data_IF_953965282922
#
_entry.id   IF_953965282922
#
_cell.length_a   1.000
_cell.length_b   1.000
_cell.length_c   1.000
_cell.angle_alpha   90.00
_cell.angle_beta   90.00
_cell.angle_gamma   90.00
#
_symmetry.space_group_name_H-M   'P 1'
#
loop_
_entity.id
_entity.type
_entity.pdbx_description
1 polymer ?
#
# COMPACT_ATOMS: atom_id res chain seq x y z
N UNK A 1 13.41 12.10 3.58
CA UNK A 1 12.18 10.73 3.16
C UNK A 1 12.61 10.64 2.10
N UNK A 2 12.40 9.06 2.19
CA UNK A 2 12.61 8.25 0.76
C UNK A 2 10.98 7.44 0.81
N UNK A 3 10.63 6.81 -0.23
CA UNK A 3 9.79 6.10 -0.73
C UNK A 3 10.29 4.99 -1.92
N UNK A 4 9.49 3.72 -1.58
CA UNK A 4 9.56 2.83 -2.55
C UNK A 4 8.09 2.23 -3.24
N UNK A 5 8.45 2.21 -4.42
CA UNK A 5 7.53 1.49 -5.76
C UNK A 5 7.74 0.65 -5.78
N UNK A 6 6.44 -0.66 -5.48
CA UNK A 6 6.45 -1.89 -6.73
C UNK A 6 4.83 -1.92 -7.18
N UNK A 7 5.38 -1.85 -8.29
CA UNK A 7 4.07 -2.02 -9.01
C UNK A 7 4.18 -2.84 -10.22
N UNK A 8 3.54 -3.98 -10.07
CA UNK A 8 3.54 -5.56 -10.89
C UNK A 8 1.89 -4.99 -12.01
N UNK A 9 1.32 -3.70 -12.43
CA UNK A 9 0.80 -3.25 -13.22
C UNK A 9 1.10 -2.63 -14.36
N UNK A 10 -0.02 -2.12 -14.75
CA UNK A 10 0.45 -0.94 -16.02
C UNK A 10 1.37 0.11 -15.75
N UNK A 11 1.35 -0.04 -14.41
CA UNK A 11 2.47 1.24 -14.07
C UNK A 11 1.86 3.14 -13.73
N UNK A 12 0.61 3.12 -14.32
CA UNK A 12 -0.20 4.23 -14.45
C UNK A 12 -0.37 5.31 -13.13
N UNK A 13 -0.72 4.29 -12.24
CA UNK A 13 -0.94 4.89 -10.92
C UNK A 13 0.12 4.88 -10.10
N UNK A 14 0.98 3.78 -10.51
CA UNK A 14 2.34 3.93 -9.71
C UNK A 14 3.27 5.13 -9.89
N UNK A 15 3.14 5.78 -11.29
CA UNK A 15 3.57 7.44 -11.62
C UNK A 15 2.98 8.26 -11.00
N UNK A 16 1.61 8.33 -11.02
CA UNK A 16 1.20 9.39 -10.23
C UNK A 16 1.65 9.39 -8.49
N UNK A 17 1.44 7.90 -7.55
CA UNK A 17 2.31 8.35 -6.94
C UNK A 17 3.65 8.82 -6.87
N UNK A 18 4.26 8.03 -7.70
CA UNK A 18 5.70 9.07 -7.68
C UNK A 18 6.23 10.18 -8.05
N UNK A 19 5.36 10.92 -8.96
CA UNK A 19 5.22 12.44 -8.99
C UNK A 19 4.82 13.16 -7.73
N UNK A 20 3.53 12.43 -6.81
CA UNK A 20 2.88 12.99 -6.10
C UNK A 20 4.18 13.01 -4.77
N UNK A 21 4.87 11.95 -4.55
CA UNK A 21 6.40 11.90 -3.48
C UNK A 21 7.36 12.53 -3.87
N UNK A 22 7.62 13.29 -5.51
CA UNK A 22 8.76 13.85 -5.54
C UNK A 22 8.25 15.08 -5.25
N UNK A 23 7.00 15.78 -5.19
CA UNK A 23 6.33 17.37 -4.98
C UNK A 23 6.08 17.54 -3.78
N UNK A 24 6.55 16.38 -3.15
CA UNK A 24 6.64 16.45 -1.29
C UNK A 24 8.28 16.52 -0.97
N UNK A 25 9.34 16.75 -1.94
CA UNK A 25 10.44 16.59 -1.71
C UNK A 25 10.88 15.36 -0.73
N UNK A 26 10.42 13.97 -1.31
CA UNK A 26 10.81 12.83 -1.30
C UNK A 26 11.73 12.48 -2.36
N UNK A 27 12.83 11.30 -2.12
CA UNK A 27 13.57 10.86 -2.75
C UNK A 27 13.51 9.53 -3.07
N UNK A 28 13.27 8.88 -4.25
CA UNK A 28 13.45 7.54 -4.47
C UNK A 28 14.30 6.68 -3.87
N UNK A 29 13.59 5.41 -3.09
CA UNK A 29 14.69 4.41 -2.36
C UNK A 29 14.73 3.38 -3.41
N UNK A 30 14.04 2.93 -4.29
CA UNK A 30 13.61 1.83 -4.71
C UNK A 30 12.29 2.14 -5.51
N UNK A 31 12.44 2.00 -7.38
CA UNK A 31 11.16 1.82 -7.79
C UNK A 31 11.07 0.89 -8.90
N UNK A 32 10.70 -0.42 -8.88
CA UNK A 32 10.00 -1.47 -9.69
C UNK A 32 8.77 -0.81 -10.06
N UNK A 33 8.30 -0.70 -11.57
CA UNK A 33 7.29 -0.18 -12.38
C UNK A 33 6.91 -0.92 -13.99
N UNK A 34 5.85 -1.80 -13.72
CA UNK A 34 5.38 -2.80 -14.76
C UNK A 34 6.50 -4.22 -14.38
N UNK A 35 5.54 -5.69 -15.24
CA UNK A 35 5.79 -6.82 -14.84
C UNK A 35 6.89 -7.17 -15.56
N UNK A 36 8.41 -6.61 -15.01
CA UNK A 36 9.22 -7.04 -16.09
C UNK A 36 10.50 -7.69 -14.52
N UNK A 37 10.16 -7.57 -13.30
CA UNK A 37 11.07 -8.05 -12.11
C UNK A 37 12.11 -8.98 -12.00
N UNK A 38 12.91 -9.05 -11.89
CA UNK A 38 13.82 -10.43 -11.66
C UNK A 38 13.45 -10.44 -9.83
N UNK A 39 13.90 -11.96 -9.64
CA UNK A 39 13.88 -12.06 -8.39
C UNK A 39 14.94 -11.41 -7.55
N UNK A 40 16.00 -10.98 -8.04
CA UNK A 40 17.30 -10.24 -7.28
C UNK A 40 17.04 -8.62 -7.03
N UNK A 41 16.35 -8.20 -8.27
CA UNK A 41 15.42 -6.37 -7.88
C UNK A 41 14.69 -6.85 -7.11
N UNK A 42 13.54 -7.98 -7.16
CA UNK A 42 12.76 -7.90 -5.72
C UNK A 42 13.35 -8.33 -4.16
N UNK A 43 14.48 -9.04 -4.55
CA UNK A 43 15.11 -9.16 -3.03
C UNK A 43 15.36 -7.91 -2.44
N UNK A 44 16.27 -7.58 -3.87
CA UNK A 44 16.90 -5.70 -3.48
C UNK A 44 15.77 -4.49 -2.85
N UNK A 45 14.70 -4.51 -3.58
CA UNK A 45 13.43 -3.56 -2.89
C UNK A 45 13.53 -4.47 -1.49
N UNK A 46 12.91 -5.81 -1.09
CA UNK A 46 12.80 -5.65 0.24
C UNK A 46 13.43 -5.81 1.06
N UNK A 47 14.52 -5.30 0.59
CA UNK A 47 16.08 -5.18 1.84
C UNK A 47 15.77 -4.07 2.29
N UNK A 48 15.28 -2.76 1.43
CA UNK A 48 15.72 -1.29 1.76
C UNK A 48 14.55 -0.56 2.59
N UNK A 49 14.83 0.47 2.72
CA UNK A 49 14.48 1.36 4.71
C UNK A 49 13.59 2.31 3.94
N UNK A 50 12.59 1.84 3.00
CA UNK A 50 11.65 3.47 3.02
C UNK A 50 11.09 3.91 4.07
N UNK A 51 10.96 5.17 4.29
CA UNK A 51 9.65 5.83 5.06
C UNK A 51 8.06 5.41 4.62
N UNK A 52 7.80 5.40 2.89
CA UNK A 52 6.71 5.11 2.59
C UNK A 52 6.69 4.01 1.60
N UNK A 53 5.52 2.95 1.80
CA UNK A 53 5.83 2.20 0.64
C UNK A 53 4.30 2.22 -0.44
N UNK A 54 4.37 2.01 -1.48
CA UNK A 54 3.13 1.89 -2.83
C UNK A 54 3.32 0.14 -3.18
N UNK A 55 2.82 -0.33 -3.32
CA UNK A 55 2.27 -1.97 -3.55
C UNK A 55 1.05 -1.72 -4.40
N UNK A 56 1.44 -1.82 -6.13
CA UNK A 56 0.14 -1.79 -6.98
C UNK A 56 0.05 -3.37 -8.10
N UNK A 57 -0.88 -3.75 -8.53
CA UNK A 57 -1.14 -5.01 -9.19
C UNK A 57 -2.36 -5.44 -8.47
N UNK A 58 -2.32 -6.96 -9.36
CA UNK A 58 -3.55 -7.85 -8.64
C UNK A 58 -3.05 -8.21 -7.30
N UNK A 59 -4.33 -8.46 -6.65
CA UNK A 59 -4.32 -9.13 -4.71
C UNK A 59 -5.10 -10.03 -4.72
N UNK A 60 -4.32 -11.43 -4.30
CA UNK A 60 -5.46 -12.46 -4.00
C UNK A 60 -4.87 -13.55 -3.41
N UNK A 61 -4.93 -14.01 -2.55
CA UNK A 61 -6.13 -13.46 -1.33
C UNK A 61 -4.59 -12.84 -0.18
N UNK A 62 -3.97 -13.39 -0.49
CA UNK A 62 -2.42 -12.85 -0.04
C UNK A 62 -0.68 -12.72 -0.52
N UNK A 63 -1.80 -12.11 -2.11
CA UNK A 63 -0.63 -12.55 -3.08
C UNK A 63 -0.43 -11.56 -4.02
N UNK A 64 0.19 -10.45 -4.23
CA UNK A 64 0.46 -9.15 -5.18
C UNK A 64 0.83 -9.92 -6.34
N UNK A 65 0.47 -9.96 -7.38
CA UNK A 65 1.08 -10.23 -8.97
C UNK A 65 0.77 -9.01 -9.94
N UNK A 66 1.38 -10.06 -11.11
CA UNK A 66 1.20 -9.65 -12.01
C UNK A 66 0.81 -10.50 -12.92
N UNK A 67 1.05 -10.05 -14.38
CA UNK A 67 1.71 -11.81 -15.07
C UNK A 67 2.45 -12.69 -15.41
N UNK A 68 3.85 -12.31 -14.51
CA UNK A 68 5.16 -13.21 -14.82
C UNK A 68 5.47 -12.93 -13.21
N UNK A 69 5.36 -12.02 -12.25
CA UNK A 69 5.84 -11.97 -10.87
C UNK A 69 4.39 -12.20 -9.76
N UNK A 70 5.01 -13.08 -9.17
CA UNK A 70 3.99 -13.35 -7.65
C UNK A 70 4.38 -13.10 -6.40
N UNK A 71 4.11 -12.50 -5.20
CA UNK A 71 4.51 -12.43 -4.26
C UNK A 71 3.68 -12.51 -2.80
N UNK A 72 4.09 -13.49 -2.40
CA UNK A 72 3.08 -13.91 -1.44
C UNK A 72 3.16 -13.48 -0.12
N UNK A 73 2.82 -12.73 0.47
CA UNK A 73 2.85 -12.14 2.21
C UNK A 73 2.50 -12.95 3.15
N UNK A 74 3.36 -13.18 3.92
CA UNK A 74 2.95 -13.64 5.55
C UNK A 74 3.73 -12.66 6.76
N UNK A 75 3.50 -13.07 7.79
CA UNK A 75 3.01 -12.44 8.67
C UNK A 75 4.68 -12.21 9.18
N UNK A 76 5.80 -13.90 9.14
CA UNK A 76 7.10 -13.37 9.37
C UNK A 76 7.86 -13.28 8.09
N UNK A 77 7.42 -12.82 6.94
CA UNK A 77 8.39 -12.06 5.98
C UNK A 77 7.36 -13.08 4.45
N UNK A 78 8.09 -12.81 3.34
CA UNK A 78 7.38 -12.78 2.36
C UNK A 78 7.96 -14.29 1.08
N UNK A 79 7.65 -14.56 0.30
CA UNK A 79 7.71 -15.46 -0.73
C UNK A 79 7.75 -14.84 -2.20
N UNK A 80 8.84 -15.06 -2.70
CA UNK A 80 8.90 -14.99 -4.19
C UNK A 80 8.42 -15.94 -4.88
N UNK A 81 7.46 -15.97 -5.80
CA UNK A 81 6.78 -17.01 -6.52
C UNK A 81 7.63 -17.09 -8.25
N UNK A 82 7.41 -18.33 -9.02
CA UNK A 82 8.11 -18.00 -10.50
C UNK A 82 6.47 -19.44 -10.75
N UNK A 83 5.95 -19.26 -11.65
CA UNK A 83 4.92 -19.63 -12.10
C UNK A 83 3.86 -20.62 -11.30
N UNK A 84 3.77 -19.90 -10.50
CA UNK A 84 3.29 -20.25 -8.85
C UNK A 84 4.24 -21.36 -7.59
N UNK A 85 4.92 -21.29 -7.84
CA UNK A 85 5.95 -22.03 -7.37
C UNK A 85 6.69 -21.21 -6.16
N UNK A 86 7.70 -21.50 -5.06
CA UNK A 86 7.92 -20.84 -4.09
C UNK A 86 9.40 -20.97 -4.72
N UNK A 87 10.12 -20.01 -5.05
CA UNK A 87 11.27 -19.55 -5.65
C UNK A 87 12.19 -19.26 -4.77
N UNK A 88 11.81 -18.35 -3.84
CA UNK A 88 12.88 -17.90 -2.59
C UNK A 88 12.04 -17.37 -1.44
N UNK A 89 12.65 -17.61 -0.46
CA UNK A 89 12.13 -16.89 1.19
C UNK A 89 12.43 -16.01 1.45
N UNK A 90 11.82 -15.06 1.90
CA UNK A 90 12.51 -13.10 2.38
C UNK A 90 12.02 -13.05 3.79
N UNK A 91 12.48 -13.97 5.18
CA UNK A 91 12.53 -13.73 6.38
C UNK A 91 12.23 -12.60 6.99
N UNK A 92 11.31 -11.78 8.11
CA UNK A 92 11.25 -10.73 8.26
C UNK A 92 12.79 -10.36 9.41
N UNK A 93 13.91 -10.53 8.97
CA UNK A 93 14.55 -10.39 9.83
C UNK A 93 15.63 -9.29 8.98
N UNK A 94 17.27 -9.02 9.42
CA UNK A 94 18.05 -7.68 8.60
C UNK A 94 18.74 -8.48 7.32
N UNK A 95 18.80 -10.13 6.90
CA UNK A 95 18.70 -10.71 5.67
C UNK A 95 18.35 -10.35 4.97
N UNK A 96 16.78 -10.56 5.42
CA UNK A 96 15.53 -10.56 4.22
C UNK A 96 14.31 -9.69 3.94
N UNK A 97 13.38 -9.84 4.62
CA UNK A 97 12.62 -8.41 4.92
C UNK A 97 12.97 -7.29 5.90
N UNK A 98 13.25 -6.28 4.70
CA UNK A 98 13.60 -4.96 5.95
C UNK A 98 12.43 -3.70 5.82
N UNK A 99 11.88 -3.82 4.82
CA UNK A 99 10.97 -2.61 3.93
C UNK A 99 9.79 -1.93 5.98
N UNK A 100 9.91 -3.12 6.51
CA UNK A 100 8.86 -2.61 8.00
C UNK A 100 9.79 -1.76 8.91
N UNK A 101 11.10 -1.19 9.11
CA UNK A 101 12.38 -1.26 10.56
C UNK A 101 11.60 0.69 9.58
N UNK A 102 11.93 1.31 8.71
CA UNK A 102 11.43 3.05 9.01
C UNK A 102 10.11 3.24 8.19
N UNK A 103 9.60 2.45 8.12
CA UNK A 103 8.25 2.14 7.23
C UNK A 103 6.86 2.97 8.22
N UNK A 104 6.90 3.80 7.92
CA UNK A 104 5.69 4.74 8.75
C UNK A 104 3.96 4.61 7.95
N UNK A 105 4.50 4.51 6.57
CA UNK A 105 2.76 4.33 5.37
C UNK A 105 3.11 3.19 4.67
N UNK A 106 1.58 2.78 4.53
CA UNK A 106 2.13 1.42 3.58
C UNK A 106 0.46 1.59 2.32
N UNK A 107 1.03 2.05 1.20
CA UNK A 107 -0.44 2.42 0.41
C UNK A 107 -0.70 1.04 -0.77
N UNK A 108 -1.54 0.65 -0.64
CA UNK A 108 -1.92 -0.41 -1.45
C UNK A 108 -3.47 0.11 -2.29
N UNK A 109 -2.41 0.39 -3.96
CA UNK A 109 -2.99 0.16 -5.40
C UNK A 109 -3.93 -0.98 -5.64
N UNK A 110 -3.88 -1.81 -4.73
CA UNK A 110 -4.36 -3.38 -5.29
C UNK A 110 -5.97 -3.25 -4.37
N UNK A 111 -6.50 -4.29 -5.19
CA UNK A 111 -7.87 -4.10 -5.04
C UNK A 111 -8.62 -4.96 -3.69
N UNK A 112 -9.23 -5.14 -2.86
CA UNK A 112 -9.66 -5.57 -1.46
C UNK A 112 -8.22 -5.85 -0.44
N UNK A 113 -7.18 -5.63 -0.23
CA UNK A 113 -5.80 -5.95 0.75
C UNK A 113 -6.55 -5.96 1.73
N UNK A 114 -7.36 -4.61 2.07
CA UNK A 114 -7.81 -3.93 3.63
C UNK A 114 -9.63 -5.17 4.04
N UNK A 115 -10.31 -5.57 2.91
CA UNK A 115 -11.64 -6.32 3.30
C UNK A 115 -12.00 -7.07 4.60
N UNK A 116 -10.50 -8.10 4.84
CA UNK A 116 -10.55 -8.98 5.71
C UNK A 116 -9.88 -8.66 6.98
N UNK A 117 -10.02 -9.54 8.34
CA UNK A 117 -9.29 -9.27 9.49
C UNK A 117 -7.72 -9.87 9.36
N UNK A 118 -8.17 -10.98 8.33
CA UNK A 118 -6.72 -11.97 8.44
C UNK A 118 -5.71 -11.16 7.42
N UNK A 119 -5.83 -11.07 6.43
CA UNK A 119 -4.99 -9.72 5.64
C UNK A 119 -4.72 -9.12 6.36
N UNK A 120 -5.69 -8.17 7.25
CA UNK A 120 -5.18 -6.88 7.63
C UNK A 120 -4.28 -7.06 8.86
N UNK A 121 -4.65 -8.57 9.16
CA UNK A 121 -3.58 -8.36 10.83
C UNK A 121 -2.41 -9.24 10.31
N UNK A 122 -2.22 -9.80 8.95
CA UNK A 122 -0.90 -10.51 8.39
C UNK A 122 -0.07 -9.64 8.43
N UNK A 123 -0.60 -8.04 7.41
CA UNK A 123 0.04 -7.17 6.92
C UNK A 123 0.77 -6.19 8.06
N UNK A 124 -0.28 -6.26 9.11
CA UNK A 124 0.28 -5.59 10.65
C UNK A 124 1.57 -6.61 11.46
N UNK A 125 1.47 -7.42 11.62
CA UNK A 125 2.58 -8.35 11.48
C UNK A 125 4.05 -7.85 11.11
N UNK A 126 4.10 -8.36 9.44
CA UNK A 126 5.21 -8.03 8.49
C UNK A 126 5.25 -6.18 8.51
N UNK A 127 4.39 -5.71 8.79
CA UNK A 127 4.81 -4.13 8.40
C UNK A 127 5.22 -3.28 9.86
N UNK A 128 4.75 -3.83 10.96
CA UNK A 128 4.70 -3.41 12.39
C UNK A 128 3.43 -2.46 12.67
N UNK A 129 3.81 -1.45 12.91
CA UNK A 129 2.59 -0.06 13.48
C UNK A 129 2.52 0.69 12.38
N UNK A 130 3.10 0.16 11.45
CA UNK A 130 2.64 1.15 9.34
C UNK A 130 1.44 1.21 9.82
N UNK A 131 0.95 2.71 9.25
CA UNK A 131 -0.66 3.13 8.54
C UNK A 131 -0.45 2.35 7.36
N UNK A 132 -1.70 1.98 7.24
CA UNK A 132 -2.13 1.02 5.98
C UNK A 132 -3.05 1.68 5.41
N UNK A 133 -3.18 2.12 4.36
CA UNK A 133 -4.39 2.64 3.08
C UNK A 133 -4.47 1.65 2.01
N UNK A 134 -5.46 1.63 1.66
CA UNK A 134 -6.31 0.72 0.42
C UNK A 134 -7.26 0.72 0.74
N UNK A 135 -8.20 -0.96 -0.22
CA UNK A 135 -9.38 -0.66 -0.22
C UNK A 135 -9.89 -1.96 0.12
N UNK A 136 -11.34 -1.81 0.86
CA UNK A 136 -11.39 -3.02 1.15
C UNK A 136 -12.74 -3.95 0.09
N UNK A 137 -12.91 -3.25 -1.21
CA UNK A 137 -13.26 -4.05 -2.35
C UNK A 137 -12.62 -3.19 -3.63
N UNK A 138 -13.41 -4.23 -4.37
CA UNK A 138 -12.84 -4.23 -6.17
C UNK A 138 -12.53 -2.30 -6.47
N UNK A 139 -11.69 -1.85 -6.69
CA UNK A 139 -11.03 -0.96 -7.31
C UNK A 139 -10.79 -0.68 -8.83
N UNK A 140 -11.20 -0.13 -9.39
CA UNK A 140 -10.59 0.09 -10.93
C UNK A 140 -9.27 1.33 -10.66
N UNK A 141 -8.32 0.89 -11.91
CA UNK A 141 -7.31 1.71 -12.05
C UNK A 141 -7.77 3.36 -11.54
N UNK A 142 -8.94 3.80 -12.74
CA UNK A 142 -9.27 5.40 -12.57
C UNK A 142 -9.68 5.07 -11.25
N UNK A 143 -10.47 4.75 -9.97
CA UNK A 143 -10.53 4.73 -8.90
C UNK A 143 -8.99 5.54 -8.25
N UNK A 144 -8.01 4.35 -8.23
CA UNK A 144 -6.93 4.45 -7.63
C UNK A 144 -6.46 5.98 -8.28
N UNK A 145 -5.93 6.03 -9.60
CA UNK A 145 -5.72 7.32 -9.76
C UNK A 145 -6.60 8.87 -9.17
N UNK A 146 -7.58 8.52 -9.41
CA UNK A 146 -8.54 10.07 -8.73
C UNK A 146 -8.00 10.16 -7.23
N UNK A 147 -7.85 8.91 -6.50
CA UNK A 147 -7.53 8.43 -4.91
C UNK A 147 -6.18 9.37 -4.76
N UNK A 148 -5.21 9.12 -5.49
CA UNK A 148 -4.40 9.53 -5.89
C UNK A 148 -4.00 10.68 -5.56
N UNK A 149 -4.36 11.34 -6.66
CA UNK A 149 -4.60 12.74 -7.17
C UNK A 149 -4.95 13.62 -6.20
N UNK A 150 -5.98 13.18 -5.29
CA UNK A 150 -6.55 13.63 -4.57
C UNK A 150 -6.33 14.17 -2.68
N UNK A 151 -5.59 12.98 -2.93
CA UNK A 151 -4.38 12.46 -2.08
C UNK A 151 -3.12 13.35 -1.77
N UNK A 152 -2.68 13.73 -2.89
CA UNK A 152 -1.21 14.77 -2.91
C UNK A 152 -1.94 16.21 -2.91
N UNK A 153 -2.94 16.14 -3.09
CA UNK A 153 -3.44 17.87 -3.16
C UNK A 153 -4.01 17.92 -1.55
N UNK A 154 -3.91 17.17 -0.69
CA UNK A 154 -4.25 17.05 0.64
C UNK A 154 -2.66 17.28 1.49
N UNK A 155 -2.23 16.35 1.24
CA UNK A 155 -0.61 16.32 1.95
C UNK A 155 0.09 17.54 1.30
N UNK A 156 0.65 18.20 2.11
CA UNK A 156 1.87 19.29 2.00
C UNK A 156 2.96 18.92 2.57
N UNK A 157 4.09 19.77 1.92
CA UNK A 157 5.69 19.38 1.95
C UNK A 157 5.88 19.13 3.99
N UNK A 158 6.00 18.57 4.35
CA UNK A 158 6.25 18.88 5.89
C UNK A 158 5.33 18.16 6.66
N UNK A 159 4.28 17.43 6.02
CA UNK A 159 2.87 17.15 6.33
C UNK A 159 2.72 15.09 6.76
N UNK A 160 4.29 14.91 7.17
CA UNK A 160 4.42 13.52 6.55
C UNK A 160 3.69 12.69 8.24
N UNK A 161 3.35 13.20 9.33
CA UNK A 161 3.03 12.48 10.50
C UNK A 161 2.18 11.26 10.14
N UNK A 162 1.41 10.20 10.72
CA UNK A 162 0.48 9.28 10.43
C UNK A 162 -0.77 9.48 10.56
N UNK A 163 -0.95 10.34 11.26
CA UNK A 163 -2.61 11.46 11.37
C UNK A 163 -2.74 12.21 10.00
N UNK A 164 -1.66 12.97 9.81
CA UNK A 164 -2.08 13.55 8.58
C UNK A 164 -2.23 13.02 7.35
N UNK A 165 -1.28 12.10 7.20
CA UNK A 165 -1.50 10.70 6.09
C UNK A 165 -2.77 10.48 5.94
N UNK A 166 -3.28 9.83 7.17
CA UNK A 166 -4.56 9.38 7.02
C UNK A 166 -5.86 9.97 7.01
N UNK A 167 -5.82 11.62 7.50
CA UNK A 167 -6.58 12.43 7.50
C UNK A 167 -7.10 12.93 5.82
N UNK A 168 -5.64 13.05 5.12
CA UNK A 168 -5.69 12.93 3.97
C UNK A 168 -6.24 11.83 2.74
N UNK A 169 -5.77 11.12 3.23
CA UNK A 169 -6.55 9.77 2.53
C UNK A 169 -8.01 9.38 2.88
N UNK A 170 -8.69 9.67 4.30
CA UNK A 170 -9.92 9.46 4.11
C UNK A 170 -10.72 10.79 3.36
N UNK A 171 -10.15 12.09 3.78
CA UNK A 171 -10.80 13.37 3.02
C UNK A 171 -10.63 13.37 1.82
N UNK A 172 -9.84 12.56 1.19
CA UNK A 172 -9.63 12.57 -0.73
C UNK A 172 -11.01 11.67 -0.91
N UNK A 173 -10.97 10.53 -0.17
CA UNK A 173 -11.92 9.37 -0.57
C UNK A 173 -13.73 10.55 -0.10
N UNK A 174 -13.66 10.39 1.13
CA UNK A 174 -15.01 11.32 1.50
C UNK A 174 -15.43 12.20 0.73
N UNK A 175 -14.72 13.31 0.39
CA UNK A 175 -14.95 14.38 -0.51
C UNK A 175 -15.51 14.26 -2.09
N UNK A 176 -15.22 13.10 -2.70
CA UNK A 176 -15.83 12.66 -4.38
C UNK A 176 -16.84 11.61 -4.12
N UNK A 177 -16.15 10.95 -3.28
CA UNK A 177 -16.77 8.92 -3.28
C UNK A 177 -18.03 9.33 -1.93
N UNK A 178 -18.02 9.78 -0.99
CA UNK A 178 -18.92 9.69 0.20
C UNK A 178 -20.58 10.11 -0.09
N UNK A 179 -21.12 9.16 0.34
CA UNK A 179 -22.36 9.35 0.34
C UNK A 179 -23.11 8.52 -1.72
N UNK A 180 -21.89 8.34 -2.36
CA UNK A 180 -22.08 7.42 -3.37
C UNK A 180 -22.38 6.17 -3.15
N UNK A 181 -22.43 5.40 -4.10
CA UNK A 181 -22.46 4.04 -4.47
C UNK A 181 -21.23 2.82 -3.75
N UNK A 182 -19.99 3.85 -3.98
CA UNK A 182 -18.56 3.02 -3.87
C UNK A 182 -18.06 3.52 -2.06
N UNK A 183 -18.89 4.32 -1.61
CA UNK A 183 -18.25 5.18 -0.39
C UNK A 183 -17.25 4.26 0.80
N UNK A 184 -18.16 2.50 0.20
CA UNK A 184 -17.81 1.91 1.72
C UNK A 184 -16.58 0.85 1.35
N UNK A 185 -16.05 1.42 -0.07
CA UNK A 185 -14.97 0.67 -0.24
C UNK A 185 -13.23 1.02 0.55
N UNK A 186 -13.24 2.25 0.11
CA UNK A 186 -11.96 2.88 1.19
C UNK A 186 -11.91 2.99 2.20
N UNK A 187 -10.86 2.51 2.95
CA UNK A 187 -9.86 1.78 3.78
C UNK A 187 -9.06 2.86 4.57
N UNK A 188 -8.67 2.98 5.82
CA UNK A 188 -7.32 3.04 6.19
C UNK A 188 -6.83 2.46 7.63
N UNK A 189 -6.07 2.12 8.28
CA UNK A 189 -5.98 1.21 9.39
C UNK A 189 -4.78 1.75 9.91
N UNK A 190 -4.90 2.97 11.24
CA UNK A 190 -3.91 3.53 11.75
C UNK A 190 -2.84 2.99 12.71
N UNK A 191 -1.97 3.61 13.23
CA UNK A 191 -1.18 2.84 13.92
C UNK A 191 -0.78 2.30 14.80
N UNK A 192 -2.27 2.42 15.84
CA UNK A 192 -3.43 1.63 16.76
C UNK A 192 -3.85 0.67 16.25
N UNK A 193 -4.03 -0.04 14.65
CA UNK A 193 -4.83 -1.11 14.39
C UNK A 193 -6.27 -0.53 14.14
N UNK A 194 -6.97 0.94 14.78
CA UNK A 194 -8.30 1.52 14.63
C UNK A 194 -8.26 1.27 13.01
N UNK A 195 -9.56 0.72 12.39
CA UNK A 195 -10.32 0.71 10.81
C UNK A 195 -10.80 2.20 10.93
N UNK A 196 -10.60 2.59 10.01
CA UNK A 196 -11.78 3.72 9.25
C UNK A 196 -12.16 4.00 8.18
N UNK A 197 -13.52 4.08 7.82
CA UNK A 197 -14.16 3.79 6.56
C UNK A 197 -15.18 5.13 6.38
N UNK A 198 -15.82 4.86 5.52
CA UNK A 198 -17.31 5.93 5.09
C UNK A 198 -18.17 5.42 5.00
N UNK A 199 -19.15 5.82 5.64
CA UNK A 199 -20.67 5.31 5.80
C UNK A 199 -21.56 6.55 5.64
N UNK A 200 -22.30 6.98 4.80
CA UNK A 200 -23.19 7.63 5.46
C UNK A 200 -22.96 9.15 4.53
N UNK A 201 -21.63 9.42 3.85
CA UNK A 201 -20.63 10.58 3.61
C UNK A 201 -20.02 10.99 5.02
N UNK A 202 -19.83 10.24 5.77
CA UNK A 202 -19.10 10.43 6.89
C UNK A 202 -18.15 9.51 7.40
N UNK A 203 -16.45 10.01 7.53
CA UNK A 203 -15.54 9.53 8.10
C UNK A 203 -16.11 8.81 9.49
N UNK A 204 -15.87 7.32 10.10
CA UNK A 204 -16.52 6.69 10.73
C UNK A 204 -15.52 5.90 11.54
N UNK A 205 -14.90 5.44 12.78
CA UNK A 205 -14.34 4.10 13.22
C UNK A 205 -15.13 2.82 12.66
N UNK A 206 -14.12 2.25 12.40
CA UNK A 206 -14.71 0.33 12.29
C UNK A 206 -14.25 -0.46 13.11
N UNK A 207 -13.77 -1.70 12.80
CA UNK A 207 -13.40 -2.78 13.68
C UNK A 207 -11.54 -2.30 14.35
N UNK A 208 -11.05 -2.56 15.31
CA UNK A 208 -10.22 -2.64 15.95
C UNK A 208 -9.79 -3.89 16.34
N UNK A 209 -8.16 -3.85 15.80
CA UNK A 209 -7.70 -5.53 15.39
C UNK A 209 -6.27 -4.86 16.09
#
# INVERSE_FOLDING_TARGET
MKYSTLDLGDGSDARIWEAGCQKLGMSVEHSMIGDSTTGEQLTGFFSGWPDWIYFSGHFAPMTLYGDSTAIDFKADGIVLLKGNEPSRELPKNAAGFRLHEFCSVVIWGACSVLRDDVAIMTLRHLFGNALLLGYAAKCGVQINQVMLNRFFQRVKPGQNGPKAILDAWMQAANSYYGGGPIEDMFRAVDIAGQEWKIVNARIVKGRKL
#
